data_IF_467346740145
#
_entry.id   IF_467346740145
#
_cell.length_a   1.000
_cell.length_b   1.000
_cell.length_c   1.000
_cell.angle_alpha   90.00
_cell.angle_beta   90.00
_cell.angle_gamma   90.00
#
_symmetry.space_group_name_H-M   'P 1'
#
loop_
_entity.id
_entity.type
_entity.pdbx_description
1 polymer ?
#
# COMPACT_ATOMS: atom_id res chain seq x y z
N UNK A 1 17.77 13.56 36.34
CA UNK A 1 17.13 12.09 35.68
C UNK A 1 16.88 12.45 34.33
N UNK A 2 17.61 11.50 33.54
CA UNK A 2 18.00 11.50 32.15
C UNK A 2 15.90 10.80 31.71
N UNK A 3 15.51 13.09 30.84
CA UNK A 3 14.33 12.71 30.22
C UNK A 3 14.28 12.01 29.21
N UNK A 4 13.44 10.54 28.84
CA UNK A 4 13.66 9.64 27.61
C UNK A 4 12.94 10.44 26.89
N UNK A 5 13.04 11.08 25.64
CA UNK A 5 12.27 11.75 24.46
C UNK A 5 12.15 10.66 23.53
N UNK A 6 10.27 10.70 23.51
CA UNK A 6 9.96 9.59 22.67
C UNK A 6 10.31 10.08 20.92
N UNK A 7 11.17 9.36 19.99
CA UNK A 7 11.11 9.64 18.68
C UNK A 7 9.33 9.70 18.23
N UNK A 8 10.10 10.94 17.22
CA UNK A 8 8.32 11.21 16.35
C UNK A 8 8.58 10.49 15.13
N UNK A 9 8.49 9.16 15.39
CA UNK A 9 8.19 8.17 14.52
C UNK A 9 7.26 7.60 13.85
N UNK A 10 6.64 7.95 12.51
CA UNK A 10 5.40 7.12 12.38
C UNK A 10 5.81 7.05 11.20
N UNK A 11 6.16 5.71 10.28
CA UNK A 11 6.28 5.78 8.91
C UNK A 11 5.76 4.40 8.70
N UNK A 12 4.70 3.64 7.31
CA UNK A 12 4.50 2.71 7.11
C UNK A 12 4.54 2.76 5.46
N UNK A 13 4.86 1.57 4.56
CA UNK A 13 4.88 1.45 4.03
C UNK A 13 4.42 -0.27 3.58
N UNK A 14 3.37 0.09 2.37
CA UNK A 14 2.39 -1.22 2.41
C UNK A 14 1.82 -1.24 1.20
N UNK A 15 2.12 -2.54 0.09
CA UNK A 15 1.32 -2.64 -1.44
C UNK A 15 0.12 -3.58 -0.98
N UNK A 16 -0.80 -3.07 -1.94
CA UNK A 16 -1.95 -4.08 -2.50
C UNK A 16 -2.33 -3.33 -3.07
N UNK A 17 -3.95 -3.78 -3.30
CA UNK A 17 -5.21 -3.89 -4.44
C UNK A 17 -6.28 -2.88 -3.65
N UNK A 18 -6.71 -2.23 -4.92
CA UNK A 18 -8.23 -1.08 -4.25
C UNK A 18 -9.08 -2.03 -4.10
N UNK A 19 -9.73 -2.42 -2.96
CA UNK A 19 -10.53 -3.28 -2.85
C UNK A 19 -11.84 -2.75 -3.39
N UNK A 20 -12.71 -1.09 -3.85
CA UNK A 20 -13.19 -0.63 -4.13
C UNK A 20 -12.66 0.59 -5.00
N UNK A 21 -13.71 1.36 -5.89
CA UNK A 21 -13.30 2.51 -6.78
C UNK A 21 -12.77 3.33 -5.65
N UNK A 22 -12.17 4.50 -5.65
CA UNK A 22 -11.61 5.53 -4.93
C UNK A 22 -12.79 6.42 -4.87
N UNK A 23 -12.94 7.09 -3.24
CA UNK A 23 -14.08 8.11 -3.48
C UNK A 23 -12.81 10.12 -3.50
N UNK A 24 -13.40 10.03 -4.65
CA UNK A 24 -12.65 12.06 -4.19
C UNK A 24 -13.70 12.94 -3.88
N UNK A 25 -13.56 13.72 -3.19
CA UNK A 25 -14.02 14.40 -2.57
C UNK A 25 -13.70 16.38 -2.59
N UNK A 26 -14.04 17.42 -2.12
CA UNK A 26 -13.37 18.55 -1.72
C UNK A 26 -14.10 18.93 -0.46
N UNK A 27 -12.55 19.44 0.32
CA UNK A 27 -13.29 20.08 1.61
C UNK A 27 -14.19 21.34 1.14
N UNK A 28 -14.81 22.04 2.41
CA UNK A 28 -15.34 23.67 2.29
C UNK A 28 -14.36 24.52 1.82
N UNK A 29 -13.06 24.30 2.43
CA UNK A 29 -12.11 25.18 1.03
C UNK A 29 -11.68 24.88 0.11
N UNK A 30 -12.18 23.41 -0.70
CA UNK A 30 -11.95 23.34 -2.02
C UNK A 30 -10.45 22.46 -2.01
N UNK A 31 -10.28 21.85 -0.94
CA UNK A 31 -8.82 21.09 -1.09
C UNK A 31 -9.25 20.03 -1.29
N UNK A 32 -8.55 18.76 -2.39
CA UNK A 32 -9.02 17.76 -2.67
C UNK A 32 -9.06 16.71 -2.08
N UNK A 33 -9.42 15.77 -1.51
CA UNK A 33 -9.41 14.37 -0.77
C UNK A 33 -10.13 13.27 -1.50
N UNK A 34 -8.86 12.36 -1.50
CA UNK A 34 -9.46 10.60 -1.64
C UNK A 34 -9.60 9.48 -0.81
N UNK A 35 -10.00 8.78 -0.73
CA UNK A 35 -10.31 7.92 0.06
C UNK A 35 -10.10 6.87 -0.52
N UNK A 36 -9.69 5.77 -0.39
CA UNK A 36 -9.72 3.99 -0.71
C UNK A 36 -9.37 3.17 -0.10
N UNK A 37 -9.28 2.27 -0.07
CA UNK A 37 -9.21 0.86 0.50
C UNK A 37 -8.25 -0.07 -0.10
N UNK A 38 -7.35 -0.55 0.65
CA UNK A 38 -6.15 -1.72 -0.10
C UNK A 38 -6.78 -2.85 0.68
N UNK A 39 -6.01 -3.80 0.07
CA UNK A 39 -6.09 -5.61 0.59
C UNK A 39 -4.56 -5.56 0.31
N UNK A 40 -3.90 -6.07 1.71
CA UNK A 40 -2.58 -6.27 1.18
C UNK A 40 -2.27 -8.05 1.87
N UNK A 41 -1.68 -8.68 0.84
CA UNK A 41 -2.06 -9.71 1.19
C UNK A 41 -0.48 -10.51 1.66
N UNK A 42 -0.87 -11.61 2.87
CA UNK A 42 0.35 -11.93 3.44
C UNK A 42 0.45 -13.40 2.87
N UNK A 43 1.24 -14.25 2.37
CA UNK A 43 1.93 -15.58 2.57
C UNK A 43 3.03 -15.66 3.59
N UNK A 44 2.47 -17.20 4.42
CA UNK A 44 3.39 -17.71 5.86
C UNK A 44 2.90 -19.13 6.05
N UNK A 45 4.21 -19.98 6.22
CA UNK A 45 3.49 -20.84 6.88
C UNK A 45 3.49 -21.28 8.29
N UNK A 46 2.41 -21.97 8.42
CA UNK A 46 1.98 -22.26 9.65
C UNK A 46 3.22 -23.18 10.85
N UNK A 47 2.03 -23.78 11.61
CA UNK A 47 3.20 -25.09 12.01
C UNK A 47 3.13 -26.14 11.77
N UNK A 48 2.09 -26.34 11.08
CA UNK A 48 2.71 -27.78 10.40
C UNK A 48 3.10 -27.56 8.73
N UNK A 49 3.94 -26.96 8.64
CA UNK A 49 4.76 -26.17 7.31
C UNK A 49 3.54 -26.02 6.03
N UNK A 50 2.41 -26.08 6.68
CA UNK A 50 1.34 -25.20 5.39
C UNK A 50 1.92 -24.09 4.98
N UNK A 51 1.55 -24.14 3.93
CA UNK A 51 1.10 -22.23 3.48
C UNK A 51 -0.22 -21.57 3.57
N UNK A 52 -0.65 -20.93 4.33
CA UNK A 52 -1.56 -20.20 4.70
C UNK A 52 -1.02 -18.84 3.84
N UNK A 53 -2.37 -18.17 3.75
CA UNK A 53 -2.83 -16.61 3.08
C UNK A 53 -3.32 -16.12 4.27
N UNK A 54 -3.12 -14.45 4.67
CA UNK A 54 -3.84 -13.64 5.38
C UNK A 54 -3.51 -12.24 4.33
N UNK A 55 -4.88 -11.40 4.93
CA UNK A 55 -5.23 -10.31 4.58
C UNK A 55 -5.25 -9.35 5.40
N UNK A 56 -4.47 -8.13 5.09
CA UNK A 56 -4.97 -6.92 5.59
C UNK A 56 -5.40 -5.68 5.10
N UNK A 57 -6.61 -5.60 5.17
CA UNK A 57 -7.49 -4.05 4.58
C UNK A 57 -7.10 -3.07 5.62
N UNK A 58 -6.75 -2.15 5.00
CA UNK A 58 -6.67 -0.91 5.79
C UNK A 58 -7.11 0.74 4.77
N UNK A 59 -7.28 1.52 5.13
CA UNK A 59 -7.95 2.33 4.53
C UNK A 59 -7.04 3.51 4.37
N UNK A 60 -6.79 4.29 3.12
CA UNK A 60 -5.84 5.43 2.98
C UNK A 60 -6.47 6.30 2.50
N UNK A 61 -5.77 7.70 2.72
CA UNK A 61 -6.69 9.28 2.86
C UNK A 61 -4.77 9.53 1.90
N UNK A 62 -5.27 10.57 1.06
CA UNK A 62 -4.64 11.48 0.28
C UNK A 62 -5.29 12.84 -0.03
N UNK A 63 -4.42 13.63 0.01
CA UNK A 63 -4.12 15.36 -0.11
C UNK A 63 -3.51 16.18 -1.27
N UNK A 64 -4.56 17.11 -1.68
CA UNK A 64 -4.10 18.09 -2.65
C UNK A 64 -3.55 17.41 -3.97
N UNK A 65 -2.51 17.78 -4.46
CA UNK A 65 -1.71 17.19 -5.15
C UNK A 65 -1.51 15.62 -5.66
N UNK A 66 -1.61 15.05 -4.62
CA UNK A 66 -1.44 13.46 -4.20
C UNK A 66 -2.66 12.85 -4.81
N UNK A 67 -4.04 13.70 -4.43
CA UNK A 67 -5.30 13.32 -4.36
C UNK A 67 -5.84 13.64 -6.02
N UNK A 68 -5.65 14.52 -6.39
CA UNK A 68 -5.93 14.67 -8.15
C UNK A 68 -4.85 13.82 -8.71
N UNK A 69 -3.56 13.12 -8.40
CA UNK A 69 -2.92 12.03 -9.23
C UNK A 69 -3.52 10.89 -9.00
N UNK A 70 -4.31 10.69 -8.27
CA UNK A 70 -4.85 10.00 -8.12
C UNK A 70 -6.41 9.50 -8.65
N UNK A 71 -6.86 10.97 -9.32
CA UNK A 71 -7.91 10.93 -9.89
C UNK A 71 -8.63 10.05 -11.22
N UNK A 72 -7.61 10.07 -12.05
CA UNK A 72 -7.76 8.94 -13.31
C UNK A 72 -6.61 8.03 -13.31
N UNK A 73 -6.08 7.62 -12.54
CA UNK A 73 -5.52 6.55 -12.23
C UNK A 73 -5.43 5.23 -11.37
N UNK A 74 -6.88 5.37 -10.73
CA UNK A 74 -7.30 4.51 -9.64
C UNK A 74 -8.66 4.12 -9.64
N UNK A 75 -8.61 2.79 -9.79
CA UNK A 75 -9.83 2.00 -9.92
C UNK A 75 -9.67 0.96 -9.04
N UNK A 76 -10.97 0.24 -8.92
CA UNK A 76 -10.97 -1.05 -8.27
C UNK A 76 -9.89 -2.16 -8.90
N UNK A 77 -9.15 -3.01 -8.40
CA UNK A 77 -8.37 -3.92 -7.93
C UNK A 77 -7.12 -3.89 -8.88
N UNK A 78 -6.54 -2.18 -9.05
CA UNK A 78 -5.52 -1.58 -9.60
C UNK A 78 -4.23 -2.19 -7.88
N UNK A 79 -3.07 -2.25 -7.96
CA UNK A 79 -2.04 -2.26 -7.66
C UNK A 79 -1.69 -1.07 -7.56
N UNK A 80 -0.93 -0.69 -5.84
CA UNK A 80 -0.23 0.35 -5.68
C UNK A 80 0.53 0.12 -4.39
N UNK A 81 1.35 0.95 -4.40
CA UNK A 81 2.40 0.85 -3.17
C UNK A 81 2.05 2.53 -2.66
N UNK A 82 1.67 2.20 -1.27
CA UNK A 82 2.03 3.20 -0.36
C UNK A 82 2.81 3.89 0.63
N UNK A 83 3.03 4.75 0.68
CA UNK A 83 4.15 5.31 1.84
C UNK A 83 3.59 6.28 2.42
N UNK A 84 2.94 6.56 3.85
CA UNK A 84 2.74 7.56 4.51
C UNK A 84 3.17 7.21 6.02
N UNK A 85 1.55 7.77 6.71
CA UNK A 85 2.10 7.62 8.11
C UNK A 85 0.10 7.03 8.93
N UNK A 86 0.47 6.37 9.75
CA UNK A 86 -0.60 6.11 10.52
C UNK A 86 -1.58 7.06 11.44
N UNK A 87 -2.75 7.08 10.97
CA UNK A 87 -3.70 8.13 11.68
C UNK A 87 -4.61 8.09 12.32
N UNK A 88 -5.32 7.92 13.19
CA UNK A 88 -6.19 7.65 13.73
C UNK A 88 -8.06 9.10 13.66
N UNK A 89 -8.77 8.67 13.72
CA UNK A 89 -9.81 9.76 13.38
C UNK A 89 -11.11 9.26 13.84
N UNK A 90 -11.64 10.11 15.01
CA UNK A 90 -12.71 9.71 15.65
C UNK A 90 -13.98 10.25 14.98
N UNK A 91 -15.10 9.55 15.19
CA UNK A 91 -16.48 10.17 14.39
C UNK A 91 -17.50 9.73 14.88
N UNK A 92 -18.61 10.76 15.14
CA UNK A 92 -19.97 10.28 15.89
C UNK A 92 -20.65 9.58 14.86
N UNK A 93 -21.21 8.17 15.55
CA UNK A 93 -22.03 7.32 14.61
C UNK A 93 -23.42 7.82 14.63
N UNK A 94 -24.40 7.37 14.40
CA UNK A 94 -25.73 7.61 14.50
C UNK A 94 -26.35 7.36 15.32
N UNK A 95 -25.92 6.30 15.63
CA UNK A 95 -26.65 5.79 17.28
C UNK A 95 -25.54 6.32 18.25
N UNK A 96 -25.20 7.77 18.73
CA UNK A 96 -24.81 8.53 19.24
C UNK A 96 -23.27 8.02 19.65
N UNK A 97 -22.79 6.94 19.49
CA UNK A 97 -21.46 6.37 19.75
C UNK A 97 -20.67 7.13 19.03
N UNK A 98 -19.25 6.91 19.53
CA UNK A 98 -17.93 7.68 18.75
C UNK A 98 -16.95 6.35 18.36
N UNK A 99 -17.11 6.09 17.00
CA UNK A 99 -16.12 5.31 16.26
C UNK A 99 -14.64 5.77 15.73
N UNK A 100 -14.04 5.18 16.49
CA UNK A 100 -12.57 5.58 15.88
C UNK A 100 -11.94 4.64 14.86
N UNK A 101 -11.47 4.56 13.56
CA UNK A 101 -10.78 4.34 12.52
C UNK A 101 -9.21 4.76 12.37
N UNK A 102 -8.31 3.94 12.13
CA UNK A 102 -7.07 4.08 11.73
C UNK A 102 -6.79 4.04 10.40
N UNK A 103 -5.99 4.74 9.74
CA UNK A 103 -5.74 4.83 8.25
C UNK A 103 -4.60 5.49 8.25
N UNK A 104 -3.77 4.92 6.95
CA UNK A 104 -2.98 5.96 5.86
C UNK A 104 -2.71 7.05 5.81
N UNK A 105 -2.72 8.17 6.40
CA UNK A 105 -2.50 9.27 5.48
C UNK A 105 -1.25 9.12 4.27
N UNK A 106 -1.55 9.38 3.24
CA UNK A 106 -0.52 9.10 2.13
C UNK A 106 0.70 10.44 1.76
N UNK A 107 1.87 9.74 2.18
CA UNK A 107 2.64 10.95 1.79
C UNK A 107 3.12 10.70 0.30
N UNK A 108 3.44 9.15 -0.16
CA UNK A 108 3.33 8.60 -1.84
C UNK A 108 2.67 7.58 -1.94
N UNK A 109 2.51 7.48 -3.21
CA UNK A 109 0.89 6.49 -3.88
C UNK A 109 2.71 6.24 -5.17
N UNK A 110 2.67 5.08 -5.24
CA UNK A 110 3.31 4.60 -6.50
C UNK A 110 2.44 3.59 -6.84
N UNK A 111 1.95 3.50 -8.31
CA UNK A 111 0.78 3.19 -9.28
C UNK A 111 1.76 1.70 -10.25
N UNK A 112 1.25 0.67 -9.61
CA UNK A 112 1.46 -0.60 -10.19
C UNK A 112 0.67 -0.94 -11.13
N UNK A 113 -0.08 -0.43 -11.91
CA UNK A 113 -0.21 -0.98 -12.76
C UNK A 113 -0.01 -1.93 -13.59
N UNK A 114 -0.60 -3.07 -13.65
CA UNK A 114 0.10 -4.44 -14.94
C UNK A 114 -0.39 -3.49 -16.54
N UNK A 115 0.81 -3.22 -16.93
CA UNK A 115 1.03 -2.91 -18.53
C UNK A 115 -0.84 -3.95 -19.37
N UNK A 116 -1.34 -3.73 -19.92
CA UNK A 116 -2.11 -4.31 -20.90
C UNK A 116 -1.56 -4.34 -21.89
N UNK A 117 -1.21 -5.88 -21.83
CA UNK A 117 -0.54 -6.76 -23.14
C UNK A 117 -0.95 -6.22 -24.30
N UNK A 118 -1.75 -5.44 -24.66
CA UNK A 118 -2.00 -4.86 -25.96
C UNK A 118 -0.92 -3.77 -26.40
N UNK A 119 0.03 -4.06 -27.18
CA UNK A 119 1.34 -3.49 -28.45
C UNK A 119 2.83 -3.29 -27.81
N UNK A 120 3.48 -4.61 -27.57
CA UNK A 120 4.30 -4.07 -26.49
C UNK A 120 5.54 -4.69 -27.80
N UNK A 121 5.54 -4.61 -28.52
CA UNK A 121 6.63 -4.82 -29.52
C UNK A 121 8.04 -3.87 -29.16
N UNK A 122 7.82 -3.06 -28.99
CA UNK A 122 9.24 -2.01 -28.70
C UNK A 122 9.65 -1.43 -27.40
N UNK A 123 9.24 -1.56 -26.36
CA UNK A 123 9.49 -1.47 -25.05
C UNK A 123 10.24 -2.13 -24.41
N UNK A 124 11.45 -2.56 -24.13
CA UNK A 124 12.56 -2.93 -22.95
C UNK A 124 11.94 -3.19 -21.62
N UNK A 125 11.56 -4.12 -21.18
CA UNK A 125 11.01 -4.46 -20.02
C UNK A 125 12.20 -3.44 -18.79
N UNK A 126 11.96 -2.15 -18.25
CA UNK A 126 12.43 -2.01 -17.16
C UNK A 126 11.50 -3.05 -15.83
N UNK A 127 12.07 -4.30 -16.39
CA UNK A 127 11.50 -5.02 -15.28
C UNK A 127 12.70 -5.26 -14.02
N UNK A 128 11.67 -4.82 -12.54
CA UNK A 128 12.29 -5.36 -11.66
C UNK A 128 11.05 -6.52 -11.12
N UNK A 129 11.39 -7.34 -12.18
CA UNK A 129 10.76 -8.45 -11.38
C UNK A 129 11.27 -9.76 -11.13
N UNK A 130 10.38 -10.76 -10.24
CA UNK A 130 11.34 -11.34 -8.99
C UNK A 130 12.11 -12.11 -9.42
N UNK A 131 12.11 -12.55 -11.14
CA UNK A 131 13.09 -13.28 -11.65
C UNK A 131 14.36 -12.53 -12.38
N UNK A 132 14.10 -11.47 -12.12
CA UNK A 132 15.74 -10.32 -11.85
C UNK A 132 16.09 -10.35 -10.30
N UNK A 133 15.68 -10.45 -9.19
CA UNK A 133 16.31 -10.78 -8.13
C UNK A 133 16.87 -11.84 -7.73
N UNK A 134 16.90 -12.91 -8.28
CA UNK A 134 17.23 -14.18 -8.52
C UNK A 134 18.38 -13.98 -9.38
N UNK A 135 18.41 -13.42 -10.70
CA UNK A 135 19.80 -13.00 -11.28
C UNK A 135 20.57 -12.10 -11.14
N UNK A 136 20.34 -11.35 -9.64
CA UNK A 136 20.73 -10.61 -9.20
C UNK A 136 21.76 -11.03 -7.93
N UNK A 137 21.63 -11.81 -7.92
CA UNK A 137 21.87 -13.06 -6.31
C UNK A 137 22.94 -14.11 -7.09
N UNK A 138 24.14 -14.10 -6.75
CA UNK A 138 25.34 -14.94 -7.19
C UNK A 138 24.39 -16.39 -7.17
N UNK A 139 25.36 -17.15 -8.05
CA UNK A 139 24.70 -18.54 -7.75
C UNK A 139 25.64 -19.46 -6.31
N UNK A 140 26.30 -18.68 -5.72
CA UNK A 140 26.96 -18.82 -4.43
C UNK A 140 25.82 -18.34 -3.16
N UNK A 141 25.47 -17.43 -3.57
CA UNK A 141 24.67 -16.78 -2.34
C UNK A 141 23.04 -17.73 -2.59
N UNK A 142 22.52 -18.38 -3.72
CA UNK A 142 21.53 -19.11 -3.84
C UNK A 142 21.80 -20.29 -3.58
N UNK A 143 22.89 -21.08 -3.44
CA UNK A 143 23.42 -22.14 -2.83
C UNK A 143 23.40 -22.23 -0.99
N UNK A 144 23.39 -21.30 -0.66
CA UNK A 144 23.14 -20.89 0.80
C UNK A 144 22.21 -20.54 1.55
N UNK A 145 21.23 -20.41 0.92
CA UNK A 145 19.36 -20.38 0.74
C UNK A 145 19.22 -21.94 0.59
N UNK A 146 19.58 -22.94 0.29
CA UNK A 146 19.14 -24.16 0.06
C UNK A 146 19.94 -24.90 0.56
N UNK A 147 20.81 -24.46 1.23
CA UNK A 147 21.56 -25.80 2.43
C UNK A 147 20.65 -25.35 3.86
N UNK A 148 19.84 -26.46 3.77
CA UNK A 148 19.59 -26.89 5.08
C UNK A 148 19.18 -28.48 4.82
#
# INVERSE_FOLDING_TARGET
MAEFKMPELNSVIIAGNLTKDPIFRQTTNGTPVVNFSIASNRRFRDKNDEWKEDVCYVGVVAWNRLAESCRDKLKKGNAVLVDGELQSRTFKTEDGGNRTIVEIKARRIQFLNKRSSQNDDKDEPSTYTDDNFDSLLSPEDSDLINEK
#
